data_IF_449334493515
#
_entry.id   IF_449334493515
#
_cell.length_a   1.000
_cell.length_b   1.000
_cell.length_c   1.000
_cell.angle_alpha   90.00
_cell.angle_beta   90.00
_cell.angle_gamma   90.00
#
_symmetry.space_group_name_H-M   'P 1'
#
loop_
_entity.id
_entity.type
_entity.pdbx_description
1 polymer ?
#
# COMPACT_ATOMS: atom_id res chain seq x y z
N UNK A 1 -61.16 -48.15 1.10
CA UNK A 1 -60.29 -48.78 0.38
C UNK A 1 -58.76 -48.20 0.60
N UNK A 2 -58.26 -49.21 0.82
CA UNK A 2 -56.64 -49.61 1.22
C UNK A 2 -55.69 -48.69 -0.18
N UNK A 3 -55.09 -48.33 -0.02
CA UNK A 3 -53.54 -47.27 -0.26
C UNK A 3 -52.65 -47.26 0.91
N UNK A 4 -52.22 -48.20 1.01
CA UNK A 4 -50.48 -48.42 0.32
C UNK A 4 -49.40 -47.51 0.87
N UNK A 5 -48.16 -47.88 1.30
CA UNK A 5 -47.09 -47.34 2.07
C UNK A 5 -46.38 -46.51 1.34
N UNK A 6 -45.76 -44.84 2.02
CA UNK A 6 -44.29 -44.47 1.77
C UNK A 6 -43.62 -45.18 2.37
N UNK A 7 -42.69 -45.57 1.82
CA UNK A 7 -41.34 -45.60 2.64
C UNK A 7 -40.31 -44.35 2.82
N UNK A 8 -39.96 -44.08 3.91
CA UNK A 8 -39.26 -42.84 4.08
C UNK A 8 -37.92 -43.46 3.75
N UNK A 9 -37.15 -42.45 2.45
CA UNK A 9 -35.74 -42.75 2.38
C UNK A 9 -34.86 -41.66 3.39
N UNK A 10 -34.36 -41.70 4.23
CA UNK A 10 -33.32 -41.19 5.14
C UNK A 10 -32.36 -40.65 4.08
N UNK A 11 -32.45 -39.75 3.62
CA UNK A 11 -31.30 -39.15 3.12
C UNK A 11 -29.97 -38.73 3.94
N UNK A 12 -29.18 -39.25 4.27
CA UNK A 12 -27.75 -38.75 5.36
C UNK A 12 -27.15 -37.71 4.23
N UNK A 13 -27.13 -36.87 4.57
CA UNK A 13 -25.97 -36.30 4.55
C UNK A 13 -24.87 -36.11 4.88
N UNK A 14 -23.70 -36.52 4.61
CA UNK A 14 -22.57 -36.29 4.73
C UNK A 14 -22.12 -35.27 5.71
N UNK A 15 -21.59 -35.36 7.06
CA UNK A 15 -20.97 -34.11 7.26
C UNK A 15 -19.79 -33.93 6.61
N UNK A 16 -19.77 -32.42 6.17
CA UNK A 16 -18.54 -32.26 5.64
C UNK A 16 -17.43 -32.22 7.14
N UNK A 17 -17.04 -32.74 7.45
CA UNK A 17 -15.54 -32.41 8.39
C UNK A 17 -15.14 -31.19 8.09
N UNK A 18 -14.88 -30.54 8.75
CA UNK A 18 -14.30 -29.48 9.07
C UNK A 18 -12.82 -28.88 8.63
N UNK A 19 -12.96 -28.74 7.17
CA UNK A 19 -11.27 -28.60 6.97
C UNK A 19 -11.38 -27.12 7.69
N UNK A 20 -10.08 -27.12 8.68
CA UNK A 20 -9.64 -26.34 9.12
C UNK A 20 -8.92 -25.39 8.34
N UNK A 21 -9.38 -24.06 7.85
CA UNK A 21 -8.64 -23.14 7.47
C UNK A 21 -7.54 -23.09 8.61
N UNK A 22 -5.83 -23.68 7.93
CA UNK A 22 -5.11 -23.60 8.56
C UNK A 22 -4.95 -22.09 7.95
N UNK A 23 -4.71 -21.48 9.05
CA UNK A 23 -4.27 -19.76 9.61
C UNK A 23 -2.84 -19.60 9.62
N UNK A 24 -2.43 -20.04 8.30
CA UNK A 24 -0.88 -19.92 8.52
C UNK A 24 -0.44 -18.84 9.68
N UNK A 25 0.19 -19.30 10.65
CA UNK A 25 0.66 -17.85 11.71
C UNK A 25 1.88 -17.36 11.28
N UNK A 26 1.53 -16.05 10.61
CA UNK A 26 2.67 -15.02 10.40
C UNK A 26 3.83 -15.29 11.43
N UNK A 27 5.01 -15.67 11.03
CA UNK A 27 6.18 -15.81 11.74
C UNK A 27 6.58 -14.22 12.24
N UNK A 28 7.37 -14.01 13.59
CA UNK A 28 8.11 -13.36 13.99
C UNK A 28 8.85 -12.70 13.43
N UNK A 29 8.67 -11.19 13.39
CA UNK A 29 9.79 -10.28 12.53
C UNK A 29 11.55 -11.09 12.74
N UNK A 30 12.38 -10.88 11.99
CA UNK A 30 13.37 -11.49 11.91
C UNK A 30 14.71 -11.02 10.95
N UNK A 31 16.20 -11.07 11.37
CA UNK A 31 17.10 -10.94 9.80
C UNK A 31 16.52 -12.21 8.95
N UNK A 32 16.23 -12.32 8.18
CA UNK A 32 16.55 -13.41 6.66
C UNK A 32 17.55 -13.16 6.20
N UNK A 33 18.30 -14.36 6.16
CA UNK A 33 19.69 -14.20 5.36
C UNK A 33 18.84 -14.64 3.98
N UNK A 34 20.10 -13.68 2.98
CA UNK A 34 19.31 -13.57 1.25
C UNK A 34 19.84 -15.08 0.58
N UNK A 35 18.93 -15.22 -0.58
CA UNK A 35 19.22 -16.86 -1.28
C UNK A 35 20.49 -16.76 -1.70
N UNK A 36 21.28 -15.29 -2.19
CA UNK A 36 22.24 -15.59 -3.18
C UNK A 36 23.48 -15.28 -2.51
N UNK A 37 23.88 -14.96 -0.82
CA UNK A 37 24.57 -14.50 -0.12
C UNK A 37 24.07 -14.92 1.50
N UNK A 38 23.91 -16.29 1.87
CA UNK A 38 23.79 -16.53 3.37
C UNK A 38 24.67 -16.07 4.16
N UNK A 39 25.89 -15.58 3.90
CA UNK A 39 26.40 -14.32 5.25
C UNK A 39 25.52 -12.91 5.07
N UNK A 40 24.76 -12.83 4.34
CA UNK A 40 24.35 -11.31 4.52
C UNK A 40 22.58 -11.54 4.48
N UNK A 41 21.90 -10.55 5.58
CA UNK A 41 20.48 -10.62 5.67
C UNK A 41 19.67 -9.32 5.51
N UNK A 42 18.53 -9.39 5.19
CA UNK A 42 17.53 -8.51 5.46
C UNK A 42 16.43 -8.59 6.18
N UNK A 43 16.04 -7.51 7.05
CA UNK A 43 14.89 -7.50 8.19
C UNK A 43 13.78 -7.53 7.32
N UNK A 44 13.41 -8.98 7.66
CA UNK A 44 11.88 -9.34 7.52
C UNK A 44 10.75 -8.77 8.78
N UNK A 45 9.60 -7.83 8.17
CA UNK A 45 9.44 -7.57 9.45
C UNK A 45 7.65 -8.62 9.75
N UNK A 46 7.35 -9.07 8.34
CA UNK A 46 6.53 -10.44 8.61
C UNK A 46 6.94 -11.76 8.12
N UNK A 47 7.53 -12.18 8.37
CA UNK A 47 8.00 -13.44 7.83
C UNK A 47 6.54 -14.61 7.48
N UNK A 48 7.19 -14.94 6.17
CA UNK A 48 5.90 -16.43 5.52
C UNK A 48 6.46 -17.43 5.30
N UNK A 49 5.65 -18.71 4.93
CA UNK A 49 6.48 -19.92 4.77
C UNK A 49 6.88 -19.78 3.40
N UNK A 50 7.86 -20.18 3.07
CA UNK A 50 8.55 -20.79 1.31
C UNK A 50 8.89 -18.84 0.73
N UNK A 51 8.94 -18.17 1.84
CA UNK A 51 9.59 -17.18 1.14
C UNK A 51 11.00 -17.08 0.98
N UNK A 52 11.31 -15.99 -0.15
CA UNK A 52 13.10 -15.84 -0.48
C UNK A 52 12.98 -14.35 -0.55
N UNK A 53 14.43 -13.89 -0.15
CA UNK A 53 14.93 -12.78 -0.45
C UNK A 53 16.29 -12.82 -1.14
N UNK A 54 16.70 -12.21 -2.32
CA UNK A 54 17.79 -12.24 -2.83
C UNK A 54 18.39 -10.18 -2.61
N UNK A 55 19.83 -10.14 -2.58
CA UNK A 55 19.97 -8.66 -2.23
C UNK A 55 21.25 -8.74 -3.24
N UNK A 56 21.43 -7.64 -4.30
CA UNK A 56 22.83 -7.48 -5.21
C UNK A 56 23.40 -5.77 -4.66
N UNK A 57 24.20 -5.90 -3.63
CA UNK A 57 24.70 -4.72 -3.41
C UNK A 57 25.68 -4.96 -2.21
N UNK A 58 26.39 -4.05 -1.94
CA UNK A 58 27.07 -4.43 -0.66
C UNK A 58 26.59 -4.93 0.61
N UNK A 59 27.26 -5.77 1.76
CA UNK A 59 26.92 -6.16 2.61
C UNK A 59 27.95 -5.88 3.58
N UNK A 60 27.47 -5.40 4.73
CA UNK A 60 28.20 -5.02 6.20
C UNK A 60 27.29 -5.46 7.58
N UNK A 61 28.34 -5.59 8.03
CA UNK A 61 28.20 -6.73 9.14
C UNK A 61 27.09 -7.84 9.38
N UNK A 62 27.33 -8.38 7.83
CA UNK A 62 25.82 -9.53 7.85
C UNK A 62 24.72 -8.84 7.28
N UNK A 63 24.53 -7.57 7.15
CA UNK A 63 22.97 -7.07 6.95
C UNK A 63 24.01 -6.09 5.31
N UNK A 64 22.33 -6.03 5.11
CA UNK A 64 22.31 -5.75 3.37
C UNK A 64 22.72 -4.05 3.67
N UNK A 65 23.46 -3.27 3.19
CA UNK A 65 23.60 -1.97 2.94
C UNK A 65 24.03 -1.64 2.12
N UNK A 66 24.18 -0.28 1.85
CA UNK A 66 24.12 1.01 0.40
C UNK A 66 23.16 0.72 -0.16
N UNK A 67 23.46 1.55 -1.65
CA UNK A 67 22.80 1.22 -2.71
C UNK A 67 22.46 -0.26 -3.23
N UNK A 68 21.48 -0.47 -3.45
CA UNK A 68 21.50 -1.76 -4.39
C UNK A 68 19.82 -2.91 -4.69
N UNK A 69 19.86 -3.74 -5.10
CA UNK A 69 18.47 -4.31 -5.64
C UNK A 69 18.22 -5.41 -4.79
N UNK A 70 16.52 -5.31 -3.63
CA UNK A 70 16.19 -6.02 -3.39
C UNK A 70 15.31 -7.22 -3.73
N UNK A 71 15.07 -8.27 -3.76
CA UNK A 71 13.83 -9.21 -4.61
C UNK A 71 13.60 -10.20 -3.65
N UNK A 72 12.09 -9.85 -3.06
CA UNK A 72 11.24 -10.46 -2.10
C UNK A 72 10.88 -11.66 -3.85
N UNK A 73 10.54 -12.82 -3.21
CA UNK A 73 9.86 -14.12 -3.44
C UNK A 73 8.85 -14.62 -2.63
N UNK A 74 7.94 -14.21 -2.86
CA UNK A 74 6.45 -15.27 -1.88
C UNK A 74 5.03 -15.78 -2.62
N UNK A 75 4.57 -16.35 -1.66
CA UNK A 75 3.49 -16.91 -2.78
C UNK A 75 2.20 -16.43 -2.07
N UNK A 76 1.03 -16.37 -3.10
CA UNK A 76 -0.50 -15.96 -2.75
C UNK A 76 -1.03 -16.61 -3.38
N UNK A 77 -1.96 -17.80 -2.33
CA UNK A 77 -2.82 -17.99 -3.20
C UNK A 77 -2.40 -19.20 -4.09
N UNK A 78 -1.44 -19.52 -4.13
CA UNK A 78 -0.58 -21.04 -4.50
C UNK A 78 0.18 -20.00 -5.39
N UNK A 79 0.08 -18.46 -6.21
CA UNK A 79 0.91 -18.32 -6.99
C UNK A 79 2.20 -17.61 -6.70
N UNK A 80 3.39 -17.79 -7.41
CA UNK A 80 4.22 -17.04 -7.05
C UNK A 80 4.27 -15.53 -7.38
N UNK A 81 4.95 -14.72 -6.32
CA UNK A 81 4.85 -13.50 -6.58
C UNK A 81 5.91 -12.50 -6.00
N UNK A 82 6.36 -11.90 -6.80
CA UNK A 82 7.78 -10.71 -6.69
C UNK A 82 7.50 -9.48 -6.07
N UNK A 83 8.47 -8.75 -5.10
CA UNK A 83 8.52 -7.51 -4.95
C UNK A 83 9.59 -6.75 -5.33
N UNK A 84 10.08 -5.82 -6.00
CA UNK A 84 11.71 -5.70 -6.08
C UNK A 84 11.75 -4.17 -5.27
N UNK A 85 12.82 -4.04 -4.65
CA UNK A 85 13.22 -2.68 -4.52
C UNK A 85 14.37 -2.13 -5.04
N UNK A 86 14.92 -1.25 -5.53
CA UNK A 86 15.78 -0.48 -5.58
C UNK A 86 16.12 0.86 -4.92
N UNK A 87 16.99 0.80 -4.51
CA UNK A 87 17.88 2.10 -3.39
C UNK A 87 18.27 1.64 -2.47
N UNK A 88 18.89 2.55 -1.15
CA UNK A 88 19.67 2.46 -0.32
C UNK A 88 19.13 1.74 1.28
N UNK A 89 20.36 0.95 1.63
CA UNK A 89 19.74 -0.02 2.77
C UNK A 89 20.73 0.58 3.71
N UNK A 90 20.46 0.10 5.09
CA UNK A 90 21.44 0.29 6.00
C UNK A 90 20.38 -0.91 6.98
N UNK A 91 21.78 -1.52 7.75
CA UNK A 91 21.46 -2.85 8.66
C UNK A 91 20.91 -3.63 8.14
N UNK A 92 20.67 -4.11 7.08
CA UNK A 92 19.28 -4.78 6.60
C UNK A 92 17.56 -3.79 6.33
N UNK A 93 18.00 -2.50 7.08
CA UNK A 93 16.53 -2.20 6.46
C UNK A 93 16.59 -1.11 4.97
N UNK A 94 15.61 -1.10 4.72
CA UNK A 94 15.25 0.03 3.16
C UNK A 94 15.57 1.14 4.13
N UNK A 95 16.63 2.54 3.88
CA UNK A 95 16.81 3.40 4.37
C UNK A 95 17.40 4.48 3.17
N UNK A 96 17.16 6.07 3.39
CA UNK A 96 17.45 6.69 2.74
C UNK A 96 16.21 6.61 1.57
N UNK A 97 17.00 7.35 -0.10
CA UNK A 97 16.35 7.14 -1.58
C UNK A 97 15.89 5.49 -1.87
N UNK A 98 14.92 5.59 -2.43
CA UNK A 98 14.68 4.03 -2.74
C UNK A 98 13.09 4.18 -3.59
N UNK A 99 12.79 2.95 -4.78
CA UNK A 99 11.74 2.72 -5.16
C UNK A 99 11.70 1.27 -4.83
N UNK A 100 10.19 1.16 -4.70
CA UNK A 100 9.92 -0.63 -4.40
C UNK A 100 8.62 -0.38 -5.37
N UNK A 101 8.54 -1.19 -6.19
CA UNK A 101 7.41 -2.25 -6.30
C UNK A 101 7.08 -3.43 -6.34
N UNK A 102 5.58 -3.11 -5.78
CA UNK A 102 4.60 -4.00 -5.25
C UNK A 102 4.34 -5.25 -6.55
N UNK A 103 3.58 -6.34 -5.97
CA UNK A 103 2.70 -7.00 -6.95
C UNK A 103 1.58 -6.76 -6.97
N UNK A 104 0.92 -6.52 -8.31
CA UNK A 104 -0.54 -5.70 -9.08
C UNK A 104 -0.57 -4.77 -8.97
N UNK A 105 1.18 -3.94 -9.42
CA UNK A 105 1.38 -2.51 -10.31
C UNK A 105 1.21 -1.42 -8.77
N UNK A 106 1.47 -1.52 -7.70
CA UNK A 106 1.32 -0.45 -7.02
C UNK A 106 2.86 -0.07 -7.05
N UNK A 107 3.16 1.17 -6.40
CA UNK A 107 4.73 1.77 -7.04
C UNK A 107 5.21 2.83 -5.40
N UNK A 108 6.13 2.88 -4.89
CA UNK A 108 6.23 4.00 -3.95
C UNK A 108 7.92 4.11 -4.47
N UNK A 109 7.86 5.08 -5.03
CA UNK A 109 9.13 6.75 -5.32
C UNK A 109 9.48 7.29 -4.10
N UNK A 110 10.28 7.13 -3.32
CA UNK A 110 10.48 8.17 -2.32
C UNK A 110 11.50 7.73 -1.01
N UNK A 111 11.36 8.70 0.22
CA UNK A 111 12.18 8.35 1.32
C UNK A 111 11.69 7.64 2.56
N UNK A 112 12.57 6.31 2.84
CA UNK A 112 12.84 5.66 3.68
C UNK A 112 13.47 5.79 4.87
N UNK A 113 13.13 5.10 6.15
CA UNK A 113 13.44 5.03 7.37
C UNK A 113 13.30 3.93 7.60
N UNK A 114 14.44 2.92 8.15
CA UNK A 114 14.35 1.69 9.13
C UNK A 114 12.77 0.59 8.52
N UNK A 115 13.01 0.81 7.09
CA UNK A 115 11.86 -0.11 6.49
C UNK A 115 10.83 0.58 6.33
N UNK A 116 10.32 1.96 6.49
CA UNK A 116 9.37 2.46 6.92
C UNK A 116 9.48 3.95 5.72
N UNK A 117 7.91 4.06 4.47
CA UNK A 117 8.34 5.31 4.15
C UNK A 117 8.44 6.10 5.24
N UNK A 118 8.90 7.37 5.01
CA UNK A 118 8.97 8.36 6.05
C UNK A 118 9.93 9.62 5.16
N UNK A 119 9.30 10.72 4.90
CA UNK A 119 9.84 12.09 3.85
C UNK A 119 9.17 11.86 3.39
N UNK A 120 9.61 12.04 1.66
CA UNK A 120 8.76 12.79 0.45
C UNK A 120 8.59 11.92 -0.22
N UNK A 121 7.35 11.26 -1.04
CA UNK A 121 7.81 10.35 -1.89
C UNK A 121 6.57 10.51 -2.41
N UNK A 122 6.41 9.58 -3.63
CA UNK A 122 5.02 9.18 -4.89
C UNK A 122 4.95 7.86 -4.82
N UNK A 123 3.33 7.86 -4.10
CA UNK A 123 2.54 6.69 -4.45
C UNK A 123 2.29 6.21 -5.31
N UNK A 124 1.85 5.34 -6.07
CA UNK A 124 0.92 5.21 -7.04
C UNK A 124 -0.21 3.90 -6.71
N UNK A 125 -0.82 3.58 -6.98
CA UNK A 125 -2.35 2.53 -6.67
C UNK A 125 -2.29 1.88 -7.79
N UNK A 126 -2.57 0.73 -7.49
CA UNK A 126 -2.76 -0.43 -8.85
C UNK A 126 -3.97 0.14 -9.95
N UNK A 127 -4.65 0.67 -9.35
CA UNK A 127 -5.65 1.53 -9.98
C UNK A 127 -5.54 3.04 -10.65
N UNK A 128 -4.24 3.38 -10.23
CA UNK A 128 -4.06 4.64 -11.25
C UNK A 128 -4.30 5.47 -10.74
N UNK A 129 -4.41 5.79 -9.19
CA UNK A 129 -4.08 7.11 -8.39
C UNK A 129 -2.94 7.17 -8.01
N UNK A 130 -2.60 8.23 -7.47
CA UNK A 130 -1.04 8.80 -7.21
C UNK A 130 -1.08 9.83 -6.62
N UNK A 131 -0.13 9.78 -5.01
CA UNK A 131 -0.28 10.46 -4.05
C UNK A 131 1.05 11.04 -4.34
N UNK A 132 1.61 12.66 -4.36
CA UNK A 132 2.73 12.85 -4.02
C UNK A 132 3.03 13.92 -2.88
N UNK A 133 3.54 13.79 -2.07
CA UNK A 133 3.70 14.58 -0.49
C UNK A 133 4.37 13.79 0.64
N UNK A 134 4.17 14.12 1.73
CA UNK A 134 4.98 13.90 2.96
C UNK A 134 4.60 12.77 3.21
N UNK A 135 5.40 11.45 3.75
CA UNK A 135 4.84 10.18 5.04
C UNK A 135 5.81 10.57 5.93
N UNK A 136 4.64 10.28 7.46
CA UNK A 136 5.31 9.69 8.51
C UNK A 136 4.88 8.43 8.95
N UNK A 137 5.76 7.54 9.13
CA UNK A 137 5.95 6.17 9.45
C UNK A 137 4.81 5.52 8.95
N UNK A 138 4.75 6.14 7.32
CA UNK A 138 3.93 4.70 6.42
C UNK A 138 2.72 5.57 6.15
N UNK A 139 1.95 6.47 6.74
CA UNK A 139 0.99 7.52 6.39
C UNK A 139 1.33 8.74 5.70
N UNK A 140 0.23 8.79 4.95
CA UNK A 140 0.54 10.45 3.88
C UNK A 140 0.13 11.41 5.29
N UNK A 141 1.58 12.81 5.07
CA UNK A 141 1.46 13.46 6.44
C UNK A 141 1.80 14.66 5.63
N UNK A 142 1.50 15.67 5.94
CA UNK A 142 1.83 17.19 5.77
C UNK A 142 1.34 17.32 4.41
N UNK A 143 1.49 17.94 3.96
CA UNK A 143 1.29 19.04 2.16
C UNK A 143 1.27 17.84 1.43
N UNK A 144 0.63 17.79 0.37
CA UNK A 144 0.44 16.65 -0.55
C UNK A 144 -0.74 16.48 -1.48
N UNK A 145 -0.62 15.97 -2.60
CA UNK A 145 -1.08 16.49 -4.04
C UNK A 145 -1.80 14.63 -4.34
N UNK A 146 -2.67 14.62 -4.02
CA UNK A 146 -3.57 13.11 -4.93
C UNK A 146 -4.52 13.27 -6.17
N UNK A 147 -3.95 12.58 -7.05
CA UNK A 147 -4.56 12.76 -8.69
C UNK A 147 -5.14 11.08 -8.46
N UNK A 148 -6.51 11.35 -8.56
CA UNK A 148 -7.08 10.03 -8.61
C UNK A 148 -7.23 9.88 -10.28
N UNK A 149 -7.25 8.50 -10.58
CA UNK A 149 -7.56 7.66 -12.12
C UNK A 149 -8.94 8.33 -13.03
N UNK A 150 -9.76 9.25 -12.41
CA UNK A 150 -11.08 9.70 -12.82
C UNK A 150 -10.55 11.09 -12.73
N UNK A 151 -9.50 11.88 -12.86
CA UNK A 151 -8.80 13.30 -13.35
C UNK A 151 -9.31 14.19 -12.41
N UNK A 152 -10.03 13.86 -10.99
CA UNK A 152 -10.00 14.87 -10.11
C UNK A 152 -8.88 15.19 -9.27
N UNK A 153 -8.47 16.01 -8.59
CA UNK A 153 -7.08 16.19 -7.98
C UNK A 153 -7.53 16.65 -6.91
N UNK A 154 -6.75 16.43 -5.59
CA UNK A 154 -7.03 17.22 -4.40
C UNK A 154 -5.63 17.75 -3.86
N UNK A 155 -5.32 18.84 -3.52
CA UNK A 155 -4.29 19.72 -3.07
C UNK A 155 -4.25 20.04 -1.94
N UNK A 156 -4.07 19.79 -0.38
CA UNK A 156 -4.10 20.34 0.47
C UNK A 156 -3.49 19.45 1.73
N UNK A 157 -3.43 19.38 3.02
CA UNK A 157 -3.10 19.02 3.93
C UNK A 157 -3.62 17.69 4.24
N UNK A 158 -2.90 16.67 4.96
CA UNK A 158 -2.91 15.11 5.00
C UNK A 158 -2.44 14.91 6.30
N UNK A 159 -3.15 14.05 7.35
CA UNK A 159 -3.33 13.74 8.57
C UNK A 159 -3.72 12.24 8.76
N UNK A 160 -2.55 11.07 9.07
CA UNK A 160 -2.65 9.93 9.48
C UNK A 160 -3.67 9.17 7.81
N UNK A 161 -3.19 9.64 6.83
CA UNK A 161 -4.03 9.05 5.49
C UNK A 161 -5.10 9.62 4.95
N UNK A 162 -5.64 10.75 5.85
CA UNK A 162 -6.92 11.32 5.21
C UNK A 162 -7.03 12.87 4.96
N UNK A 163 -7.27 13.03 3.99
CA UNK A 163 -7.70 14.65 3.51
C UNK A 163 -7.97 15.47 4.72
N UNK A 164 -7.28 16.34 5.30
CA UNK A 164 -7.50 17.01 6.57
C UNK A 164 -6.98 18.82 6.45
N UNK A 165 -7.46 20.00 7.08
CA UNK A 165 -7.13 21.17 7.06
C UNK A 165 -7.31 21.52 5.84
N UNK A 166 -6.29 22.98 5.30
CA UNK A 166 -6.63 23.64 4.44
C UNK A 166 -6.71 22.79 3.07
N UNK A 167 -7.61 23.11 1.84
CA UNK A 167 -7.31 21.90 0.80
C UNK A 167 -8.05 22.98 -0.35
N UNK A 168 -7.84 22.00 -1.29
CA UNK A 168 -8.65 22.11 -2.89
C UNK A 168 -8.78 21.06 -3.28
N UNK A 169 -9.84 20.73 -3.70
CA UNK A 169 -10.70 19.37 -4.53
C UNK A 169 -10.61 20.08 -5.85
N UNK A 170 -10.23 19.47 -7.08
CA UNK A 170 -10.95 19.74 -8.75
C UNK A 170 -11.25 18.67 -8.42
N UNK A 171 -12.61 18.44 -9.49
CA UNK A 171 -13.36 17.55 -9.52
C UNK A 171 -13.14 17.45 -11.22
N UNK A 172 -13.59 15.74 -11.39
CA UNK A 172 -13.01 15.59 -13.07
C UNK A 172 -13.28 16.83 -13.88
N UNK A 173 -14.77 17.32 -13.99
CA UNK A 173 -15.16 18.75 -14.77
C UNK A 173 -14.53 20.14 -14.89
N UNK A 174 -13.16 19.84 -13.90
CA UNK A 174 -12.37 21.44 -13.22
C UNK A 174 -13.41 22.20 -12.74
N UNK A 175 -14.41 21.93 -11.89
CA UNK A 175 -14.62 22.68 -10.96
C UNK A 175 -13.83 22.70 -9.64
N UNK A 176 -14.20 23.09 -9.09
CA UNK A 176 -13.46 23.14 -7.64
C UNK A 176 -13.96 23.53 -6.10
N UNK A 177 -13.61 22.42 -4.92
CA UNK A 177 -13.55 23.73 -4.01
C UNK A 177 -12.65 23.38 -3.06
N UNK A 178 -12.70 25.17 -2.57
CA UNK A 178 -11.91 25.32 -1.36
C UNK A 178 -12.11 25.16 -0.07
N UNK A 179 -11.67 24.90 0.78
CA UNK A 179 -11.68 24.89 2.27
C UNK A 179 -11.02 23.95 3.26
N UNK A 180 -11.55 23.80 4.15
CA UNK A 180 -11.63 23.29 4.90
C UNK A 180 -11.56 21.73 4.83
N UNK A 181 -11.12 20.43 5.01
CA UNK A 181 -11.05 18.77 4.98
C UNK A 181 -11.04 18.35 6.66
N UNK A 182 -12.33 17.58 6.92
CA UNK A 182 -11.71 16.75 7.52
C UNK A 182 -12.03 14.85 7.60
N UNK A 183 -11.24 14.56 7.80
CA UNK A 183 -11.49 12.92 7.58
C UNK A 183 -11.69 12.30 6.15
N UNK A 184 -11.39 12.92 4.89
CA UNK A 184 -11.63 12.83 3.51
C UNK A 184 -12.94 13.48 3.15
N UNK A 185 -13.73 14.56 3.99
CA UNK A 185 -14.84 15.09 4.08
C UNK A 185 -14.49 16.50 3.39
N UNK A 186 -14.82 17.52 3.29
CA UNK A 186 -15.71 18.60 3.31
C UNK A 186 -15.53 19.15 4.76
N UNK A 187 -15.41 20.11 5.61
CA UNK A 187 -15.64 20.39 6.91
C UNK A 187 -16.10 22.13 6.60
N UNK A 188 -15.65 22.55 6.24
CA UNK A 188 -16.10 24.02 5.95
C UNK A 188 -15.38 24.21 4.59
N UNK A 189 -16.70 24.84 3.75
CA UNK A 189 -15.98 25.50 2.45
C UNK A 189 -16.11 26.74 2.09
N UNK A 190 -15.28 27.17 1.84
CA UNK A 190 -14.65 28.52 1.22
C UNK A 190 -15.05 29.17 0.49
N UNK A 191 -14.74 28.75 -0.84
CA UNK A 191 -15.12 29.06 -2.11
C UNK A 191 -15.63 27.86 -2.74
N UNK A 192 -16.63 28.01 -3.66
CA UNK A 192 -16.88 27.00 -5.09
C UNK A 192 -16.81 27.48 -6.05
N UNK A 193 -15.65 27.08 -7.17
CA UNK A 193 -15.47 27.64 -8.68
C UNK A 193 -15.89 26.71 -9.41
N UNK A 194 -16.76 27.52 -10.22
CA UNK A 194 -17.35 26.41 -11.80
C UNK A 194 -15.96 26.92 -12.95
N UNK A 195 -15.92 26.16 -13.45
CA UNK A 195 -14.82 26.58 -14.87
C UNK A 195 -15.85 26.97 -15.97
N UNK A 196 -17.21 26.49 -16.23
CA UNK A 196 -18.02 27.04 -17.58
C UNK A 196 -18.48 27.93 -17.64
N UNK A 197 -18.28 29.08 -16.22
CA UNK A 197 -18.88 30.15 -15.53
C UNK A 197 -17.33 31.17 -15.85
N UNK A 198 -16.76 31.61 -16.91
CA UNK A 198 -15.67 32.84 -16.76
C UNK A 198 -16.29 33.81 -16.42
N UNK A 199 -16.64 33.70 -14.90
CA UNK A 199 -16.10 35.12 -14.15
C UNK A 199 -15.02 35.11 -13.58
N UNK A 200 -13.83 35.92 -13.53
CA UNK A 200 -12.68 35.73 -13.30
C UNK A 200 -12.35 36.15 -11.61
N UNK A 201 -13.44 36.77 -10.99
CA UNK A 201 -13.37 37.05 -9.25
C UNK A 201 -14.93 36.26 -8.99
N UNK A 202 -15.11 35.50 -8.30
CA UNK A 202 -15.97 35.14 -7.27
C UNK A 202 -16.12 33.43 -6.87
N UNK A 203 -16.71 33.71 -5.27
CA UNK A 203 -16.36 34.28 -4.16
C UNK A 203 -14.58 33.96 -3.51
N UNK A 204 -13.95 33.55 -4.82
CA UNK A 204 -12.23 33.91 -4.75
C UNK A 204 -11.78 34.81 -5.82
#
# INVERSE_FOLDING_TARGET
MRIAGLTFVAIILPSILGGTISTAQAGKARMQAVANNPACAIFNKNPQAKETVTWTGPCKNGAAHGTGTEQWKYFRLGEPQTETYVGEMRAGKRHGRGKVQWQKGSTYDGDWKDGIRDGQGIYTWPAGNKYKGSFVRGKRQGQGIMVYNGGSKYKGAWVNGKKHGQGIFVYRNGDQIHGEFRNDKPSAVKCYVKLEKRWKNGPC
#
